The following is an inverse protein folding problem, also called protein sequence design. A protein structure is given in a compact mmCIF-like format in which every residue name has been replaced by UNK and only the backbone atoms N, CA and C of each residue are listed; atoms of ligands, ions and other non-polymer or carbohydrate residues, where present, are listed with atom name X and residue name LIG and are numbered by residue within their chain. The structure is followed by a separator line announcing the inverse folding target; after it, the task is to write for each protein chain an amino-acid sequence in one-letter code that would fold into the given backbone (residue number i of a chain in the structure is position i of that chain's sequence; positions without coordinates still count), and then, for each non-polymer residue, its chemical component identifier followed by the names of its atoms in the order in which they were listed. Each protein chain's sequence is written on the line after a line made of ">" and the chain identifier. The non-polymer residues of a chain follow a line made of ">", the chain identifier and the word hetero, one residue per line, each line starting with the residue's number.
data_IF_039799762009
#
_entry.id   IF_039799762009
#
_cell.length_a   1.000
_cell.length_b   1.000
_cell.length_c   1.000
_cell.angle_alpha   90.00
_cell.angle_beta   90.00
_cell.angle_gamma   90.00
#
_symmetry.space_group_name_H-M   'P 1'
#
loop_
_entity.id
_entity.type
_entity.pdbx_description
1 polymer ?
#
# COMPACT_ATOMS: atom_id res chain seq x y z
N UNK A 1 -13.18 -22.27 -26.93
CA UNK A 1 -13.55 -21.49 -25.70
C UNK A 1 -12.53 -20.58 -25.50
N UNK A 2 -12.93 -19.09 -25.33
CA UNK A 2 -11.98 -17.85 -25.31
C UNK A 2 -11.13 -18.20 -23.94
N UNK A 3 -9.88 -18.03 -24.52
CA UNK A 3 -8.36 -18.19 -23.40
C UNK A 3 -9.18 -17.05 -22.43
N UNK A 4 -8.94 -17.80 -20.97
CA UNK A 4 -9.51 -16.71 -19.72
C UNK A 4 -8.75 -15.82 -19.41
N UNK A 5 -8.38 -14.51 -19.99
CA UNK A 5 -8.12 -13.40 -19.70
C UNK A 5 -7.75 -12.65 -18.45
N UNK A 6 -7.01 -12.93 -17.78
CA UNK A 6 -6.33 -12.65 -16.26
C UNK A 6 -5.36 -11.63 -16.29
N UNK A 7 -4.76 -11.15 -15.21
CA UNK A 7 -3.76 -10.33 -15.24
C UNK A 7 -2.69 -10.63 -14.30
N UNK A 8 -1.39 -11.07 -14.93
CA UNK A 8 0.24 -11.12 -14.06
C UNK A 8 0.82 -10.34 -13.95
N UNK A 9 1.53 -10.60 -12.69
CA UNK A 9 2.54 -9.38 -12.52
C UNK A 9 4.03 -9.41 -12.85
N UNK A 10 4.64 -8.50 -14.04
CA UNK A 10 5.27 -8.66 -14.66
C UNK A 10 6.60 -8.21 -14.42
N UNK A 11 6.57 -7.10 -13.81
CA UNK A 11 7.35 -5.94 -13.27
C UNK A 11 6.88 -5.48 -11.79
N UNK A 12 8.01 -5.46 -10.91
CA UNK A 12 7.79 -4.70 -9.53
C UNK A 12 9.26 -3.53 -9.44
N UNK A 13 8.64 -2.74 -8.60
CA UNK A 13 9.79 -1.64 -8.54
C UNK A 13 9.40 -0.65 -7.25
N UNK A 14 10.23 0.01 -6.41
CA UNK A 14 9.45 0.47 -5.63
C UNK A 14 10.70 1.82 -5.28
N UNK A 15 10.31 2.70 -4.18
CA UNK A 15 11.17 4.11 -4.14
C UNK A 15 10.74 4.06 -2.59
N UNK A 16 11.82 4.46 -1.93
CA UNK A 16 11.32 4.91 -0.20
C UNK A 16 12.28 6.51 -0.22
N UNK A 17 12.15 7.29 0.28
CA UNK A 17 13.27 8.53 1.04
C UNK A 17 14.28 8.25 1.33
N UNK A 18 15.20 9.21 1.00
CA UNK A 18 16.38 8.45 1.97
C UNK A 18 16.79 9.14 3.28
N UNK A 19 15.85 10.09 3.96
CA UNK A 19 15.86 10.29 4.92
C UNK A 19 15.56 9.09 6.00
N UNK A 20 16.52 8.48 6.87
CA UNK A 20 15.95 7.22 7.79
C UNK A 20 15.86 8.00 9.25
N UNK A 21 14.22 8.23 9.57
CA UNK A 21 14.14 8.15 11.38
C UNK A 21 13.90 6.92 12.17
N UNK A 22 15.04 7.17 12.76
CA UNK A 22 15.09 5.58 13.84
C UNK A 22 13.95 5.86 15.37
N UNK A 23 13.58 5.08 16.11
CA UNK A 23 13.20 4.59 17.07
C UNK A 23 13.73 5.70 18.24
N UNK A 24 15.07 5.71 18.65
CA UNK A 24 15.86 6.71 19.38
C UNK A 24 15.58 8.56 18.97
N UNK A 25 15.82 8.59 17.86
CA UNK A 25 15.45 10.00 16.74
C UNK A 25 14.17 10.26 17.30
N UNK A 26 13.24 10.03 17.39
CA UNK A 26 11.57 9.95 17.80
C UNK A 26 11.58 9.91 19.30
N UNK A 27 12.85 9.70 19.98
CA UNK A 27 12.29 9.73 21.46
C UNK A 27 13.18 11.08 21.68
N UNK A 28 13.55 12.00 20.80
CA UNK A 28 14.05 13.17 21.47
C UNK A 28 12.82 14.34 21.40
N UNK A 29 11.45 13.72 20.23
CA UNK A 29 10.29 14.81 20.52
C UNK A 29 9.50 14.38 20.81
N UNK A 30 8.97 12.62 21.09
CA UNK A 30 7.65 12.30 22.04
C UNK A 30 8.38 11.49 22.98
N UNK A 31 7.73 11.17 24.70
CA UNK A 31 8.19 10.91 25.06
C UNK A 31 7.90 8.68 24.93
N UNK A 32 8.88 8.55 24.33
CA UNK A 32 8.67 6.90 24.04
C UNK A 32 10.45 6.23 23.84
N UNK A 33 10.25 5.03 23.32
CA UNK A 33 11.81 4.34 23.55
C UNK A 33 11.68 3.27 22.20
N UNK A 34 13.12 3.14 21.83
CA UNK A 34 12.89 1.27 20.48
C UNK A 34 12.41 0.49 21.26
N UNK A 35 12.70 0.40 22.70
CA UNK A 35 12.29 -0.98 23.43
C UNK A 35 10.58 -1.04 23.21
N UNK A 36 10.17 0.71 23.51
CA UNK A 36 8.26 0.34 23.50
C UNK A 36 7.92 0.16 22.07
N UNK A 37 8.31 1.10 21.01
CA UNK A 37 8.19 0.82 19.77
C UNK A 37 7.88 -0.55 18.86
N UNK A 38 8.96 -0.81 18.94
CA UNK A 38 9.05 -2.21 18.63
C UNK A 38 8.58 -3.46 18.87
N UNK A 39 8.22 -3.37 19.97
CA UNK A 39 7.62 -4.64 21.24
C UNK A 39 5.94 -4.08 20.56
N UNK A 40 5.83 -3.22 20.22
CA UNK A 40 4.30 -2.84 20.13
C UNK A 40 3.76 -2.96 18.60
N UNK A 41 4.76 -2.80 17.77
CA UNK A 41 4.57 -2.57 15.90
C UNK A 41 5.44 -3.20 15.18
N UNK A 42 7.03 -4.07 15.91
CA UNK A 42 7.80 -4.16 15.09
C UNK A 42 8.27 -3.56 14.03
N UNK A 43 8.78 -2.12 14.44
CA UNK A 43 9.28 -1.02 13.78
C UNK A 43 10.69 -0.50 14.10
N UNK A 44 11.69 -0.61 13.91
CA UNK A 44 12.39 0.32 14.53
C UNK A 44 12.85 1.65 13.34
N UNK A 45 12.43 1.72 12.86
CA UNK A 45 12.74 3.07 11.91
C UNK A 45 11.62 3.23 10.85
N UNK A 46 11.68 4.05 9.99
CA UNK A 46 10.70 4.36 8.80
C UNK A 46 11.54 5.62 7.86
N UNK A 47 10.96 5.81 6.99
CA UNK A 47 11.36 6.53 5.81
C UNK A 47 10.54 8.13 5.39
N UNK A 48 10.83 9.18 5.81
CA UNK A 48 10.33 9.80 5.82
C UNK A 48 10.85 11.20 4.68
N UNK A 49 10.03 11.62 3.54
CA UNK A 49 9.57 12.63 2.54
C UNK A 49 10.46 14.36 2.94
N UNK A 50 10.95 14.38 2.17
CA UNK A 50 11.11 15.89 3.06
C UNK A 50 11.02 16.84 1.57
N UNK A 51 11.92 16.57 0.45
CA UNK A 51 11.33 17.52 -0.57
C UNK A 51 10.34 16.78 -1.80
N UNK A 52 10.54 15.94 -1.40
CA UNK A 52 9.93 14.63 -2.60
C UNK A 52 8.45 14.91 -2.44
N UNK A 53 7.74 14.89 -3.26
CA UNK A 53 6.08 14.59 -3.52
C UNK A 53 6.09 13.08 -3.20
N UNK A 54 4.51 12.68 -3.29
CA UNK A 54 3.78 11.31 -3.73
C UNK A 54 4.23 11.03 -5.38
N UNK A 55 4.02 12.18 -5.66
CA UNK A 55 3.94 11.92 -7.12
C UNK A 55 5.39 11.55 -8.24
N UNK A 56 6.85 12.02 -7.28
CA UNK A 56 7.85 12.07 -7.00
C UNK A 56 8.53 10.28 -6.69
N UNK A 57 8.15 9.83 -5.62
CA UNK A 57 8.21 8.69 -5.29
C UNK A 57 7.28 7.89 -6.50
N UNK A 58 6.82 7.77 -6.39
CA UNK A 58 5.25 7.20 -7.24
C UNK A 58 6.33 7.22 -8.60
N UNK A 59 6.38 8.09 -9.33
CA UNK A 59 7.01 7.84 -10.52
C UNK A 59 8.80 7.47 -10.56
N UNK A 60 9.35 7.35 -9.50
CA UNK A 60 10.43 6.74 -9.18
C UNK A 60 10.03 4.59 -9.00
N UNK A 61 9.08 4.71 -8.40
CA UNK A 61 8.89 3.06 -8.67
C UNK A 61 8.48 2.56 -9.76
N UNK A 62 7.78 3.46 -10.51
CA UNK A 62 6.66 3.11 -11.66
C UNK A 62 8.07 2.73 -12.94
N UNK A 63 9.15 3.59 -12.80
CA UNK A 63 9.84 3.49 -14.36
C UNK A 63 10.93 2.58 -13.28
N UNK A 64 11.06 1.75 -12.58
CA UNK A 64 11.81 0.85 -11.77
C UNK A 64 11.22 -0.35 -12.22
N UNK A 65 9.51 -0.72 -12.12
CA UNK A 65 8.66 -1.15 -12.61
C UNK A 65 8.75 -1.88 -13.81
N UNK A 66 8.03 -0.46 -14.61
CA UNK A 66 8.51 -0.98 -16.36
C UNK A 66 9.55 -1.76 -16.68
N UNK A 67 11.21 -1.56 -16.57
CA UNK A 67 12.48 -1.54 -16.57
C UNK A 67 12.46 -2.99 -16.39
N UNK A 68 11.96 -3.32 -15.18
CA UNK A 68 11.81 -4.83 -14.60
C UNK A 68 10.78 -5.80 -15.53
N UNK A 69 9.75 -5.07 -16.11
CA UNK A 69 8.85 -5.61 -16.90
C UNK A 69 9.50 -5.70 -18.04
N UNK A 70 10.35 -4.81 -18.58
CA UNK A 70 10.99 -4.48 -19.92
C UNK A 70 10.24 -4.29 -20.93
N UNK A 71 9.21 -3.18 -20.49
CA UNK A 71 8.52 -2.28 -21.34
C UNK A 71 8.30 -0.89 -21.34
N UNK A 72 8.59 -0.14 -22.39
CA UNK A 72 8.46 1.32 -22.78
C UNK A 72 6.90 1.86 -21.63
N UNK A 73 7.36 3.52 -21.36
CA UNK A 73 6.37 3.81 -20.93
C UNK A 73 4.89 3.97 -21.91
N UNK A 74 5.22 4.21 -23.19
CA UNK A 74 4.05 4.19 -24.32
C UNK A 74 3.47 3.17 -24.47
N UNK A 75 3.61 2.18 -24.00
CA UNK A 75 3.21 0.80 -23.95
C UNK A 75 2.05 0.72 -22.71
N UNK A 76 2.16 1.32 -22.04
CA UNK A 76 0.95 1.45 -21.08
C UNK A 76 -0.41 2.16 -21.34
N UNK A 77 -1.21 1.30 -21.09
CA UNK A 77 -2.67 1.52 -21.11
C UNK A 77 -3.49 2.07 -20.61
N UNK A 78 -3.01 2.03 -19.02
CA UNK A 78 -3.62 2.36 -17.93
C UNK A 78 -2.81 2.47 -16.81
N UNK A 79 -2.75 3.89 -15.91
CA UNK A 79 -2.08 4.11 -14.88
C UNK A 79 -3.06 4.15 -13.73
N UNK A 80 -2.85 3.65 -12.88
CA UNK A 80 -3.88 3.70 -11.43
C UNK A 80 -2.63 3.66 -10.07
N UNK A 81 -2.91 5.34 -9.84
CA UNK A 81 -2.32 5.67 -8.39
C UNK A 81 -3.37 5.05 -7.10
N UNK A 82 -2.76 4.57 -6.21
CA UNK A 82 -4.15 4.51 -5.08
C UNK A 82 -2.86 5.33 -4.00
N UNK A 83 -3.66 6.27 -3.30
CA UNK A 83 -3.06 7.12 -2.73
C UNK A 83 -4.25 7.54 -1.64
N UNK A 84 -3.60 8.48 -0.22
CA UNK A 84 -4.35 9.23 0.20
C UNK A 84 -4.30 10.24 1.27
N UNK A 85 -2.60 10.44 0.16
CA UNK A 85 -1.80 12.11 0.37
C UNK A 85 -1.20 12.50 0.13
N UNK A 86 -1.43 12.36 -1.16
CA UNK A 86 -1.48 13.30 -2.57
C UNK A 86 -1.58 14.87 -2.15
N UNK A 87 -0.96 15.67 -2.51
CA UNK A 87 -0.32 16.85 -2.64
C UNK A 87 -1.63 18.09 -2.86
N UNK A 88 -2.61 17.24 -3.96
CA UNK A 88 -3.19 18.38 -4.76
C UNK A 88 -4.57 17.88 -5.12
N UNK A 89 -5.99 17.93 -4.98
CA UNK A 89 -7.07 17.56 -5.66
C UNK A 89 -6.94 17.21 -7.22
N UNK A 90 -6.55 17.89 -7.65
CA UNK A 90 -6.52 17.84 -9.27
C UNK A 90 -5.11 19.26 -9.56
N UNK A 91 -4.01 18.56 -10.75
CA UNK A 91 -4.48 17.41 -11.39
C UNK A 91 -4.00 16.44 -10.31
N UNK A 92 -4.68 14.92 -10.42
CA UNK A 92 -4.59 13.76 -9.16
C UNK A 92 -3.42 13.37 -9.72
N UNK A 93 -2.77 12.60 -8.42
CA UNK A 93 -1.32 11.91 -8.34
C UNK A 93 -0.90 11.53 -9.77
N UNK A 94 -1.83 10.18 -9.96
CA UNK A 94 -1.84 9.61 -11.41
C UNK A 94 -1.37 10.32 -12.55
N UNK A 95 -1.76 11.51 -12.82
CA UNK A 95 -1.74 12.51 -14.12
C UNK A 95 -0.22 13.27 -14.15
N UNK A 96 -0.14 13.10 -12.39
CA UNK A 96 1.40 13.81 -12.31
C UNK A 96 2.46 12.60 -12.79
N UNK A 97 2.03 11.36 -12.37
CA UNK A 97 3.26 10.44 -12.47
C UNK A 97 2.91 10.21 -14.38
N UNK A 98 1.97 9.96 -14.41
CA UNK A 98 1.64 9.97 -16.40
C UNK A 98 2.56 10.41 -16.93
N UNK A 99 2.67 11.89 -16.68
CA UNK A 99 3.31 12.95 -17.47
C UNK A 99 5.24 12.85 -17.51
N UNK A 100 5.13 12.55 -15.69
CA UNK A 100 6.82 12.26 -15.52
C UNK A 100 7.25 11.13 -16.14
N UNK A 101 7.00 10.28 -16.47
CA UNK A 101 7.12 8.95 -16.84
C UNK A 101 7.25 8.95 -18.32
N UNK A 102 6.55 10.06 -19.00
CA UNK A 102 5.78 9.34 -20.25
C UNK A 102 5.08 8.29 -21.43
N UNK A 103 4.36 8.18 -20.11
CA UNK A 103 3.06 6.98 -20.41
C UNK A 103 1.86 7.80 -21.09
N UNK A 104 2.36 9.32 -22.37
CA UNK A 104 1.33 9.53 -23.11
C UNK A 104 0.10 8.76 -23.35
N UNK A 105 0.23 7.96 -24.13
CA UNK A 105 -1.19 6.92 -24.06
C UNK A 105 -1.99 6.60 -22.80
N UNK A 106 -1.65 6.49 -21.73
CA UNK A 106 -2.19 5.85 -20.67
C UNK A 106 -3.68 6.75 -20.21
N UNK A 107 -4.38 6.31 -19.85
CA UNK A 107 -5.42 6.80 -18.96
C UNK A 107 -4.89 6.61 -17.70
N UNK A 108 -5.03 7.74 -16.81
CA UNK A 108 -4.91 7.72 -15.75
C UNK A 108 -5.51 8.38 -14.55
N UNK A 109 -5.68 7.88 -13.40
CA UNK A 109 -6.73 8.60 -12.14
C UNK A 109 -5.93 7.96 -10.97
N UNK A 110 -6.86 8.45 -9.54
CA UNK A 110 -6.41 8.30 -8.69
C UNK A 110 -7.66 7.21 -7.54
N UNK A 111 -6.76 6.45 -6.62
CA UNK A 111 -7.98 5.98 -5.89
C UNK A 111 -7.45 5.90 -4.41
N UNK A 112 -8.89 6.48 -3.63
CA UNK A 112 -8.28 6.13 -2.54
C UNK A 112 -9.47 5.18 -1.82
N UNK A 113 -8.88 4.40 -1.06
CA UNK A 113 -9.15 3.14 -0.32
C UNK A 113 -8.26 2.83 0.84
N UNK A 114 -7.20 3.89 1.49
CA UNK A 114 -6.38 4.08 2.38
C UNK A 114 -5.62 3.08 2.01
N UNK A 115 -5.67 2.31 3.37
CA UNK A 115 -4.54 1.02 3.53
C UNK A 115 -4.74 -0.05 2.73
N UNK A 116 -5.92 -0.18 2.24
CA UNK A 116 -6.67 -1.00 0.87
C UNK A 116 -6.09 -0.62 -0.42
N UNK A 117 -5.73 0.30 -0.40
CA UNK A 117 -5.77 1.08 -1.90
C UNK A 117 -5.00 0.36 -2.73
N UNK A 118 -4.11 -0.11 -2.75
CA UNK A 118 -3.15 -0.63 -3.55
C UNK A 118 -3.84 -2.07 -4.31
N UNK A 119 -4.60 -2.82 -3.16
CA UNK A 119 -5.68 -4.12 -3.36
C UNK A 119 -7.11 -3.91 -4.15
N UNK A 120 -7.14 -2.28 -3.69
CA UNK A 120 -8.33 -1.90 -4.96
C UNK A 120 -8.31 -1.59 -6.12
N UNK A 121 -6.84 -0.75 -6.22
CA UNK A 121 -6.42 -0.71 -7.83
C UNK A 121 -6.15 -2.08 -7.94
N UNK A 122 -5.33 -2.87 -7.77
CA UNK A 122 -4.98 -3.83 -8.37
C UNK A 122 -6.45 -4.93 -8.70
N UNK A 123 -7.59 -4.63 -8.00
CA UNK A 123 -8.77 -5.15 -8.54
C UNK A 123 -9.30 -4.73 -9.54
N UNK A 124 -8.93 -3.43 -9.56
CA UNK A 124 -9.95 -2.41 -10.44
C UNK A 124 -9.16 -2.89 -12.00
N UNK A 125 -7.84 -2.65 -11.64
CA UNK A 125 -6.69 -3.23 -12.89
C UNK A 125 -6.93 -5.01 -13.53
N UNK A 126 -7.59 -5.77 -12.66
CA UNK A 126 -7.63 -6.58 -13.02
C UNK A 126 -9.29 -6.80 -13.70
N UNK A 127 -9.98 -6.19 -13.57
CA UNK A 127 -11.33 -6.28 -14.37
C UNK A 127 -11.09 -5.91 -15.51
N UNK A 128 -10.57 -4.60 -15.67
CA UNK A 128 -10.27 -4.36 -17.17
C UNK A 128 -9.25 -4.92 -17.78
N UNK A 129 -8.15 -6.36 -17.11
CA UNK A 129 -7.44 -6.96 -18.21
C UNK A 129 -9.13 -7.58 -18.57
N UNK A 130 -9.36 -8.42 -17.45
CA UNK A 130 -10.86 -9.64 -17.75
C UNK A 130 -11.83 -8.53 -18.86
N UNK A 131 -11.71 -7.41 -19.17
CA UNK A 131 -12.71 -6.94 -19.91
C UNK A 131 -12.46 -7.02 -21.27
N UNK A 132 -10.80 -7.18 -21.35
CA UNK A 132 -10.17 -7.00 -22.75
C UNK A 132 -10.28 -4.79 -22.75
N UNK A 133 -10.36 -4.35 -22.17
CA UNK A 133 -10.79 -2.69 -22.48
C UNK A 133 -8.83 -2.42 -22.26
N UNK A 134 -8.08 -2.83 -21.51
CA UNK A 134 -6.75 -2.62 -21.41
C UNK A 134 -5.61 -3.94 -21.37
N UNK A 135 -4.92 -4.02 -21.84
CA UNK A 135 -3.62 -5.09 -21.98
C UNK A 135 -2.38 -4.93 -20.77
N UNK A 136 -2.05 -3.56 -21.00
CA UNK A 136 -0.57 -3.75 -19.74
C UNK A 136 -0.79 -2.05 -18.61
N UNK A 137 -1.08 -2.33 -17.83
CA UNK A 137 -1.97 -1.62 -16.67
C UNK A 137 -0.28 -1.67 -15.82
N UNK A 138 -0.23 -0.06 -15.27
CA UNK A 138 0.99 0.15 -14.37
C UNK A 138 -0.09 0.54 -13.10
N UNK A 139 0.05 -0.46 -11.49
CA UNK A 139 -0.21 -0.34 -10.51
C UNK A 139 0.23 -0.01 -9.46
N UNK A 140 -0.22 1.05 -9.08
CA UNK A 140 0.89 2.04 -7.61
C UNK A 140 0.25 2.53 -6.57
N UNK A 141 1.19 2.21 -5.48
CA UNK A 141 0.56 2.53 -4.34
C UNK A 141 1.58 3.38 -3.32
N UNK A 142 1.17 4.86 -2.90
CA UNK A 142 2.74 5.66 -3.07
C UNK A 142 1.79 6.72 -2.29
N UNK A 143 2.65 6.90 -1.01
CA UNK A 143 2.21 7.42 0.38
C UNK A 143 3.87 8.45 0.69
N UNK A 144 2.73 10.12 1.31
CA UNK A 144 3.58 10.62 1.95
C UNK A 144 2.70 11.23 3.17
N UNK A 145 2.58 9.69 4.25
CA UNK A 145 1.81 9.76 5.41
C UNK A 145 2.21 11.13 6.69
N UNK A 146 3.55 11.21 6.57
CA UNK A 146 4.57 12.19 7.28
C UNK A 146 3.79 13.79 7.36
N UNK A 147 2.86 13.87 6.21
CA UNK A 147 2.43 15.11 6.17
C UNK A 147 1.16 15.14 6.93
N UNK A 148 0.51 14.25 7.58
CA UNK A 148 -0.82 14.28 7.37
C UNK A 148 -0.86 14.18 9.09
N UNK A 149 0.79 13.87 9.60
CA UNK A 149 0.34 13.29 11.28
C UNK A 149 0.78 14.92 11.91
N UNK A 150 0.31 14.65 13.27
CA UNK A 150 0.86 15.47 14.64
C UNK A 150 2.13 14.77 14.92
N UNK A 151 3.24 15.28 15.04
CA UNK A 151 4.35 14.65 15.27
C UNK A 151 4.50 14.55 16.94
N UNK A 152 3.66 15.58 17.48
CA UNK A 152 3.22 15.48 19.42
C UNK A 152 2.71 14.35 19.57
N UNK A 153 2.05 13.93 18.49
CA UNK A 153 0.67 12.09 18.59
C UNK A 153 1.97 11.26 18.82
N UNK A 154 2.35 10.56 19.80
CA UNK A 154 2.95 9.61 20.15
C UNK A 154 1.93 8.11 19.28
N UNK A 155 0.83 8.12 19.41
CA UNK A 155 0.11 7.61 18.91
C UNK A 155 0.11 6.89 17.70
N UNK A 156 0.23 7.67 17.09
CA UNK A 156 0.41 7.96 15.20
C UNK A 156 1.68 8.12 14.85
N UNK A 157 2.57 9.31 15.09
CA UNK A 157 3.98 9.21 14.83
C UNK A 157 5.17 8.21 14.73
N UNK A 158 4.75 7.44 15.58
CA UNK A 158 5.71 6.73 15.70
C UNK A 158 5.54 5.25 15.09
N UNK A 159 4.18 5.22 13.87
CA UNK A 159 4.22 4.29 12.79
C UNK A 159 4.21 4.32 11.58
N UNK A 160 4.18 5.70 11.21
CA UNK A 160 3.96 6.08 9.60
C UNK A 160 5.24 5.94 9.46
N UNK A 161 5.55 6.13 8.05
CA UNK A 161 6.42 6.12 7.04
C UNK A 161 6.04 6.33 5.39
N UNK A 162 6.72 6.94 4.99
CA UNK A 162 6.88 7.51 3.41
C UNK A 162 7.11 6.32 2.41
N UNK A 163 6.29 6.32 1.24
CA UNK A 163 7.21 5.27 0.00
C UNK A 163 6.16 5.36 -1.04
N UNK A 164 6.97 4.82 -1.99
CA UNK A 164 6.00 3.95 -3.15
C UNK A 164 6.48 2.45 -3.46
N UNK A 165 5.41 1.49 -4.10
CA UNK A 165 5.80 0.68 -4.78
C UNK A 165 5.02 0.54 -6.17
N UNK A 166 5.14 0.41 -7.31
CA UNK A 166 4.38 0.03 -8.14
C UNK A 166 4.70 -1.58 -9.15
N UNK A 167 3.42 -1.82 -9.42
CA UNK A 167 4.01 -3.57 -10.28
C UNK A 167 3.36 -3.29 -11.75
N UNK A 168 3.42 -3.84 -12.70
CA UNK A 168 3.27 -4.11 -14.07
C UNK A 168 2.45 -4.91 -14.54
N UNK A 169 0.84 -5.10 -14.49
CA UNK A 169 -0.23 -5.75 -14.82
C UNK A 169 -0.12 -6.09 -16.01
N UNK A 170 -0.14 -7.16 -17.07
CA UNK A 170 -0.14 -7.47 -18.49
C UNK A 170 -1.54 -8.74 -18.66
N UNK A 171 -1.89 -8.90 -19.64
CA UNK A 171 -3.15 -9.53 -19.53
C UNK A 171 -2.53 -11.01 -20.11
N UNK A 172 -2.39 -11.83 -19.52
CA UNK A 172 -1.93 -13.15 -19.92
C UNK A 172 -2.56 -14.13 -19.30
N UNK A 173 -3.04 -15.33 -19.66
CA UNK A 173 -3.64 -16.63 -19.13
C UNK A 173 -3.42 -16.75 -18.00
N UNK A 174 -2.54 -16.61 -17.10
CA UNK A 174 -2.04 -17.11 -16.33
C UNK A 174 -2.11 -16.01 -15.61
N UNK A 175 -2.34 -15.81 -13.88
CA UNK A 175 -1.83 -14.70 -13.15
C UNK A 175 -3.17 -14.65 -11.69
N UNK A 176 -4.06 -13.90 -11.55
CA UNK A 176 -4.70 -13.17 -10.56
C UNK A 176 -5.75 -14.32 -11.08
N UNK A 177 -5.85 -15.40 -10.25
CA UNK A 177 -7.48 -16.19 -9.91
C UNK A 177 -8.54 -16.05 -8.85
N UNK A 178 -8.38 -14.73 -8.32
CA UNK A 178 -9.53 -14.55 -7.62
C UNK A 178 -8.57 -13.34 -6.69
N UNK A 179 -10.27 -12.66 -6.24
CA UNK A 179 -10.32 -11.66 -5.05
C UNK A 179 -11.35 -11.45 -4.76
N UNK A 180 -11.11 -10.65 -3.28
CA UNK A 180 -12.16 -10.91 -2.08
C UNK A 180 -12.37 -9.18 -1.61
N UNK A 181 -13.26 -8.22 -1.66
CA UNK A 181 -13.07 -6.73 -1.38
C UNK A 181 -13.97 -6.78 -0.39
N UNK A 182 -14.39 -6.18 0.60
CA UNK A 182 -15.26 -5.61 1.94
C UNK A 182 -15.33 -4.41 1.68
N UNK A 183 -15.96 -3.73 2.54
CA UNK A 183 -15.83 -2.18 3.93
C UNK A 183 -16.66 -2.06 4.46
N UNK A 184 -16.05 -1.46 5.96
CA UNK A 184 -17.39 -1.27 6.87
C UNK A 184 -17.44 0.01 7.30
N UNK A 185 -18.10 0.71 6.28
CA UNK A 185 -18.30 2.41 6.72
C UNK A 185 -19.12 2.23 8.12
N UNK A 186 -19.40 1.33 8.83
CA UNK A 186 -20.30 1.96 10.19
C UNK A 186 -19.11 2.14 11.15
N UNK A 187 -18.00 1.93 10.68
CA UNK A 187 -16.31 1.88 11.71
C UNK A 187 -15.74 3.09 11.80
N UNK A 188 -15.86 3.95 10.77
CA UNK A 188 -15.14 4.70 9.43
C UNK A 188 -14.57 6.12 10.77
N UNK A 189 -14.90 5.76 12.17
CA UNK A 189 -14.35 7.19 13.04
C UNK A 189 -13.55 6.41 13.95
N UNK A 190 -12.93 5.15 13.55
CA UNK A 190 -11.53 4.64 14.48
C UNK A 190 -10.45 4.96 13.77
N UNK A 191 -10.33 5.84 12.30
CA UNK A 191 -9.08 5.68 12.02
C UNK A 191 -9.68 7.31 10.96
N UNK A 192 -9.51 8.19 11.01
CA UNK A 192 -9.49 9.48 10.05
C UNK A 192 -8.79 10.28 10.25
N UNK A 193 -8.99 11.41 8.66
CA UNK A 193 -8.03 12.66 8.46
C UNK A 193 -8.85 13.26 7.33
N UNK A 194 -8.93 14.34 8.06
CA UNK A 194 -10.04 15.29 7.40
C UNK A 194 -9.55 16.05 6.51
N UNK A 195 -9.81 16.15 5.75
CA UNK A 195 -9.25 17.16 4.55
C UNK A 195 -9.35 18.51 5.34
N UNK A 196 -8.36 19.19 4.31
CA UNK A 196 -7.91 20.59 5.13
C UNK A 196 -6.22 20.32 5.39
N UNK A 197 -5.40 20.17 4.87
CA UNK A 197 -3.76 20.62 5.24
C UNK A 197 -3.62 22.35 5.05
N UNK A 198 -4.50 22.83 5.66
CA UNK A 198 -3.89 24.20 6.43
C UNK A 198 -2.91 24.28 7.34
N UNK A 199 -1.86 24.80 6.85
CA UNK A 199 -1.02 25.01 7.78
C UNK A 199 -1.75 26.44 8.82
N UNK A 200 -2.74 26.41 9.35
CA UNK A 200 -3.27 27.10 10.15
C UNK A 200 -3.65 26.71 11.29
N UNK A 201 -3.74 27.36 12.93
CA UNK A 201 -3.98 27.06 14.03
C UNK A 201 -4.76 25.97 14.92
N UNK A 202 -5.28 25.08 13.55
CA UNK A 202 -6.28 23.88 13.67
C UNK A 202 -6.24 23.43 12.81
N UNK A 203 -5.60 22.45 12.05
CA UNK A 203 -5.54 21.76 11.43
C UNK A 203 -5.74 20.55 11.89
N UNK A 204 -6.78 19.35 11.42
CA UNK A 204 -7.15 18.22 11.41
C UNK A 204 -5.96 17.34 11.25
N UNK A 205 -5.07 16.59 11.79
CA UNK A 205 -4.22 15.14 11.69
C UNK A 205 -5.02 14.27 11.35
N UNK A 206 -4.28 13.03 11.59
CA UNK A 206 -4.56 11.58 11.34
C UNK A 206 -4.71 11.29 12.73
N UNK A 207 -6.00 10.91 12.88
CA UNK A 207 -6.28 10.70 14.03
C UNK A 207 -6.99 8.94 14.20
N UNK A 208 -6.47 8.11 15.24
CA UNK A 208 -6.24 6.30 15.23
C UNK A 208 -6.56 6.41 16.49
N UNK A 209 -8.00 5.50 16.58
CA UNK A 209 -7.93 4.76 17.63
C UNK A 209 -7.64 3.48 18.02
N UNK A 210 -5.94 3.02 17.75
CA UNK A 210 -5.35 1.88 17.36
C UNK A 210 -5.65 0.51 17.89
N UNK A 211 -6.48 0.53 18.99
CA UNK A 211 -7.05 -0.71 19.30
C UNK A 211 -7.86 -1.01 18.75
N UNK A 212 -8.96 -0.48 18.03
CA UNK A 212 -10.36 -0.84 17.52
C UNK A 212 -9.78 -1.40 16.14
N UNK A 213 -8.99 -0.29 15.40
CA UNK A 213 -8.09 -0.72 14.51
C UNK A 213 -7.63 -2.40 14.19
N UNK A 214 -6.51 -2.51 15.86
CA UNK A 214 -6.28 -3.45 15.86
C UNK A 214 -6.98 -5.08 15.59
N UNK A 215 -7.99 -4.62 16.60
CA UNK A 215 -9.26 -5.73 16.36
C UNK A 215 -9.87 -6.03 15.10
N UNK A 216 -9.99 -4.74 14.50
CA UNK A 216 -10.56 -4.87 13.49
C UNK A 216 -9.82 -6.08 12.62
N UNK A 217 -8.62 -5.51 12.40
CA UNK A 217 -7.40 -6.20 11.22
C UNK A 217 -7.31 -7.93 11.50
N UNK A 218 -6.71 -8.23 12.45
CA UNK A 218 -6.76 -9.39 13.12
C UNK A 218 -7.92 -10.08 13.26
N UNK A 219 -8.66 -9.66 12.81
CA UNK A 219 -10.32 -10.45 12.36
C UNK A 219 -11.20 -10.88 11.46
N UNK A 220 -10.94 -9.38 10.68
CA UNK A 220 -10.92 -9.66 8.77
C UNK A 220 -9.95 -9.65 8.12
N UNK A 221 -8.65 -9.86 8.30
CA UNK A 221 -7.85 -10.49 7.26
C UNK A 221 -7.75 -12.16 7.40
N UNK A 222 -7.53 -12.53 8.49
CA UNK A 222 -8.07 -13.69 7.99
C UNK A 222 -9.52 -14.58 7.32
N UNK A 223 -10.18 -13.65 7.68
CA UNK A 223 -11.54 -14.21 6.98
C UNK A 223 -11.58 -13.46 5.93
N UNK A 224 -11.19 -12.80 5.12
CA UNK A 224 -10.83 -12.44 3.31
C UNK A 224 -9.78 -13.33 3.08
N UNK A 225 -8.67 -13.88 3.86
CA UNK A 225 -8.34 -14.92 2.68
C UNK A 225 -8.91 -16.23 2.66
N UNK A 226 -9.53 -16.93 4.27
CA UNK A 226 -10.36 -17.62 4.14
C UNK A 226 -11.17 -18.08 2.70
N UNK A 227 -12.10 -16.64 2.68
CA UNK A 227 -12.91 -16.22 1.63
C UNK A 227 -12.68 -16.63 0.28
N UNK A 228 -11.53 -15.69 -0.07
CA UNK A 228 -10.77 -15.87 -1.60
C UNK A 228 -9.61 -17.29 -1.50
N UNK A 229 -9.49 -18.36 -0.41
CA UNK A 229 -9.17 -19.49 -0.79
C UNK A 229 -10.06 -20.37 -0.98
N UNK A 230 -11.36 -19.97 -0.55
CA UNK A 230 -12.48 -20.74 -0.52
C UNK A 230 -13.10 -20.51 -2.12
N UNK A 231 -13.51 -19.40 -2.32
CA UNK A 231 -13.58 -19.24 -3.63
C UNK A 231 -13.21 -19.71 -4.87
N UNK A 232 -11.42 -19.72 -4.76
CA UNK A 232 -11.39 -20.34 -5.75
C UNK A 232 -10.65 -21.55 -5.92
N UNK A 233 -11.35 -22.68 -4.87
CA UNK A 233 -11.03 -24.13 -4.30
C UNK A 233 -9.57 -24.45 -3.88
N UNK A 234 -8.61 -23.04 -3.56
CA UNK A 234 -7.29 -23.37 -3.20
C UNK A 234 -7.31 -23.40 -1.81
N UNK A 235 -6.26 -24.48 -1.70
CA UNK A 235 -5.81 -25.30 -0.05
C UNK A 235 -4.52 -24.06 0.41
N UNK A 236 -4.79 -24.18 1.50
CA UNK A 236 -3.64 -23.62 2.27
C UNK A 236 -2.36 -23.70 2.52
N UNK A 237 -2.44 -25.08 2.33
CA UNK A 237 -1.29 -25.77 1.82
C UNK A 237 -0.08 -25.82 0.81
N UNK A 238 -1.15 -25.21 -0.37
CA UNK A 238 -0.48 -24.86 -2.20
C UNK A 238 0.17 -23.17 -1.76
N UNK A 239 -0.07 -22.14 -0.69
CA UNK A 239 0.41 -21.07 -0.45
C UNK A 239 1.79 -21.05 -0.19
N UNK A 240 2.18 -20.23 -0.93
CA UNK A 240 3.57 -20.06 -0.50
C UNK A 240 4.28 -18.78 0.61
N UNK A 241 3.11 -17.54 0.49
CA UNK A 241 3.18 -16.54 1.30
C UNK A 241 2.20 -16.14 0.62
N UNK A 242 1.68 -15.25 2.53
CA UNK A 242 0.80 -14.39 2.56
C UNK A 242 1.47 -13.05 2.55
N UNK A 243 1.02 -11.87 1.68
CA UNK A 243 2.03 -10.63 1.58
C UNK A 243 0.66 -9.74 1.98
N UNK A 244 0.86 -8.98 3.17
CA UNK A 244 -0.17 -8.30 3.73
C UNK A 244 0.11 -7.11 4.13
N UNK A 245 -0.76 -6.15 3.89
CA UNK A 245 -0.50 -4.73 4.45
C UNK A 245 0.59 -4.77 5.88
N UNK A 246 1.91 -3.94 5.52
CA UNK A 246 2.26 -4.14 6.79
C UNK A 246 2.25 -2.91 7.85
N UNK A 247 1.52 -2.52 8.49
CA UNK A 247 0.57 -2.02 9.52
C UNK A 247 1.33 -2.40 11.20
N UNK A 248 1.50 -3.95 11.30
CA UNK A 248 2.10 -3.66 13.06
C UNK A 248 2.44 -5.48 13.13
N UNK A 249 3.56 -5.87 12.97
CA UNK A 249 3.60 -7.15 12.99
C UNK A 249 2.85 -7.84 14.04
N UNK A 250 2.21 -7.68 14.94
CA UNK A 250 1.02 -8.36 15.91
C UNK A 250 -0.32 -8.53 14.95
N UNK A 251 -0.89 -7.70 14.27
CA UNK A 251 -1.74 -8.07 13.21
C UNK A 251 -1.20 -9.06 12.05
N UNK A 252 0.45 -9.73 11.71
CA UNK A 252 0.38 -10.43 11.10
C UNK A 252 1.03 -11.75 11.93
N UNK A 253 1.38 -11.61 12.75
CA UNK A 253 1.78 -13.16 13.83
C UNK A 253 -0.24 -13.14 13.56
N UNK A 254 -0.81 -12.28 13.98
CA UNK A 254 -2.29 -12.62 14.79
C UNK A 254 -2.95 -13.39 13.38
N UNK A 255 -2.66 -13.44 12.09
CA UNK A 255 -3.33 -13.89 10.86
C UNK A 255 -2.69 -14.91 11.35
N UNK A 256 -1.55 -15.00 11.07
CA UNK A 256 -0.81 -16.71 11.05
C UNK A 256 -1.71 -17.49 11.81
N UNK A 257 -1.79 -17.33 13.56
CA UNK A 257 -2.05 -18.22 14.22
C UNK A 257 -3.47 -18.43 13.81
N UNK A 258 -4.48 -17.36 13.76
CA UNK A 258 -5.71 -17.61 13.38
C UNK A 258 -6.03 -18.59 11.58
N UNK A 259 -4.97 -18.50 10.93
CA UNK A 259 -5.19 -19.52 9.76
C UNK A 259 -4.44 -21.01 9.97
N UNK A 260 -3.90 -20.73 11.48
CA UNK A 260 -2.61 -22.13 11.60
C UNK A 260 -1.93 -22.51 10.84
N UNK A 261 -1.33 -20.77 10.32
CA UNK A 261 -0.16 -21.38 9.31
C UNK A 261 1.42 -20.65 9.52
N UNK A 262 2.52 -21.23 9.40
CA UNK A 262 4.07 -20.92 9.69
C UNK A 262 3.79 -19.34 9.97
N UNK A 263 4.66 -18.24 10.48
CA UNK A 263 4.97 -17.03 10.40
C UNK A 263 5.75 -16.85 9.21
N UNK A 264 7.06 -17.66 8.95
CA UNK A 264 7.78 -17.65 7.78
C UNK A 264 6.83 -17.36 6.55
N UNK A 265 5.45 -17.74 6.30
CA UNK A 265 5.24 -17.46 5.25
C UNK A 265 4.00 -16.13 5.20
N UNK A 266 4.32 -15.45 6.21
CA UNK A 266 3.90 -13.64 6.50
C UNK A 266 5.26 -12.94 6.43
N UNK A 267 5.86 -12.85 5.37
CA UNK A 267 7.06 -11.81 5.02
C UNK A 267 6.95 -10.28 5.87
N UNK A 268 7.75 -9.98 6.50
CA UNK A 268 7.50 -8.56 7.15
C UNK A 268 8.65 -7.49 6.74
N UNK A 269 8.82 -6.21 5.97
CA UNK A 269 9.77 -5.62 5.96
C UNK A 269 9.27 -3.90 6.70
N UNK A 270 8.32 -3.67 7.35
CA UNK A 270 7.60 -2.93 8.32
C UNK A 270 9.05 -2.19 9.45
N UNK A 271 9.75 -3.09 10.15
CA UNK A 271 10.52 -2.85 10.59
C UNK A 271 11.81 -1.50 9.91
N UNK A 272 11.86 -1.33 8.48
CA UNK A 272 13.00 -0.52 8.36
C UNK A 272 11.86 0.48 7.73
N UNK A 273 10.72 0.10 6.90
CA UNK A 273 9.54 1.06 6.46
C UNK A 273 8.89 2.11 7.70
N UNK A 274 8.42 1.08 8.40
CA UNK A 274 7.26 1.36 9.46
C UNK A 274 5.70 0.86 8.46
N UNK A 275 4.76 1.65 8.61
CA UNK A 275 3.72 1.73 8.04
C UNK A 275 3.14 2.53 6.68
N UNK A 276 3.95 2.26 5.77
CA UNK A 276 3.52 3.32 4.41
C UNK A 276 2.01 2.63 3.83
N UNK A 277 1.38 2.84 4.34
CA UNK A 277 -0.43 2.37 3.91
C UNK A 277 -0.59 1.82 2.41
N UNK A 278 -0.93 2.57 1.33
CA UNK A 278 -1.35 1.68 0.39
C UNK A 278 0.26 1.13 -0.42
N UNK A 279 1.40 1.93 -0.05
CA UNK A 279 2.44 1.19 -0.68
C UNK A 279 3.11 0.14 0.17
N UNK A 280 2.80 -0.38 1.14
CA UNK A 280 3.25 -1.47 1.85
C UNK A 280 3.66 -2.59 0.85
N UNK A 281 2.24 -3.11 0.32
CA UNK A 281 2.61 -4.35 -0.57
C UNK A 281 3.16 -4.17 -1.15
N UNK A 282 3.13 -3.56 -2.10
CA UNK A 282 4.19 -3.27 -3.63
C UNK A 282 5.71 -3.15 -3.08
N UNK A 283 6.01 -2.16 -2.08
CA UNK A 283 7.18 -2.34 -1.34
C UNK A 283 7.30 -3.90 -1.20
N UNK A 284 6.49 -4.72 -0.67
CA UNK A 284 7.22 -6.00 0.27
C UNK A 284 6.96 -6.97 -0.96
N UNK A 285 6.83 -6.44 -2.35
CA UNK A 285 6.67 -7.46 -3.52
C UNK A 285 7.74 -7.12 -4.03
N UNK A 286 8.37 -6.08 -4.04
CA UNK A 286 9.74 -5.91 -5.09
C UNK A 286 10.73 -6.44 -3.71
#
# INVERSE_FOLDING_TARGET
>A
MAEQRTGRITGTGSCVPDLCITNERLSELVDTSDAWIYSRTGIHRRRIAVDETVADLAAEAAQKAMENAKILPEEIDLLLVATCSGEMLFPGTACQVQARIGAVRAAAFDMNAACSGFLFALGTAWAYLKSGLYEKILVIGAEKLSRLLDWEDRSTCVLFGDGAGAVVLEADGKGIVGMVQHADGSRGQVLTCPEGHKAAENSSSLEMEGQEVFKFAVKKVPQCIEEVLAQNGTAKEDIRYYILHQANSRILSGAAKRLQEPEEKFPMNMEEYGNTSAASIPLLLD
#
